data_IF_225295068057
#
_entry.id   IF_225295068057
#
_cell.length_a   1.000
_cell.length_b   1.000
_cell.length_c   1.000
_cell.angle_alpha   90.00
_cell.angle_beta   90.00
_cell.angle_gamma   90.00
#
_symmetry.space_group_name_H-M   'P 1'
#
loop_
_entity.id
_entity.type
_entity.pdbx_description
1 polymer ?
#
# COMPACT_ATOMS: atom_id res chain seq x y z
N UNK A 1 32.27 9.92 -26.43
CA UNK A 1 32.61 8.90 -25.77
C UNK A 1 32.89 9.15 -24.24
N UNK A 2 32.27 9.26 -23.66
CA UNK A 2 33.02 9.07 -22.48
C UNK A 2 33.26 7.32 -21.50
N UNK A 3 33.93 6.93 -21.28
CA UNK A 3 34.48 5.53 -20.46
C UNK A 3 34.01 6.32 -19.20
N UNK A 4 33.51 5.66 -18.28
CA UNK A 4 33.26 5.87 -16.43
C UNK A 4 33.23 4.23 -16.49
N UNK A 5 34.29 3.70 -16.40
CA UNK A 5 34.33 2.09 -15.41
C UNK A 5 33.97 2.78 -13.72
N UNK A 6 33.13 2.13 -13.25
CA UNK A 6 33.34 2.33 -11.70
C UNK A 6 33.86 1.23 -11.13
N UNK A 7 35.28 2.09 -10.23
CA UNK A 7 36.03 1.09 -9.39
C UNK A 7 35.22 0.82 -8.30
N UNK A 8 34.67 -0.48 -8.47
CA UNK A 8 34.70 -1.30 -7.47
C UNK A 8 35.74 -2.54 -6.76
N UNK A 9 36.32 -2.20 -5.75
CA UNK A 9 36.93 -3.19 -4.86
C UNK A 9 37.53 -2.85 -3.98
N UNK A 10 37.03 -3.06 -2.78
CA UNK A 10 37.69 -2.65 -1.27
C UNK A 10 36.86 -2.55 -0.28
N UNK A 11 35.97 -3.71 0.12
CA UNK A 11 35.54 -3.83 1.44
C UNK A 11 35.37 -5.38 1.63
N UNK A 12 36.28 -5.94 1.35
CA UNK A 12 36.53 -7.02 2.40
C UNK A 12 37.07 -7.01 3.80
N UNK A 13 36.30 -6.99 4.91
CA UNK A 13 36.37 -7.02 6.29
C UNK A 13 35.22 -7.52 6.80
N UNK A 14 35.54 -8.60 7.10
CA UNK A 14 35.12 -9.55 8.03
C UNK A 14 34.03 -8.58 9.47
N UNK A 15 32.89 -8.75 9.47
CA UNK A 15 32.18 -8.38 10.29
C UNK A 15 31.12 -8.97 10.06
N UNK A 16 30.34 -10.12 9.42
CA UNK A 16 29.11 -9.97 9.07
C UNK A 16 28.55 -11.56 9.95
N UNK A 17 29.17 -12.42 10.76
CA UNK A 17 28.88 -13.48 11.38
C UNK A 17 28.25 -13.18 12.81
N UNK A 18 27.66 -11.89 12.99
CA UNK A 18 26.69 -11.71 14.20
C UNK A 18 25.44 -10.67 13.99
N UNK A 19 24.90 -10.97 13.02
CA UNK A 19 23.38 -10.62 12.32
C UNK A 19 22.93 -11.93 11.31
N UNK A 20 23.49 -13.29 12.50
CA UNK A 20 22.73 -14.59 11.88
C UNK A 20 21.22 -15.27 12.65
N UNK A 21 20.99 -14.86 13.86
CA UNK A 21 19.59 -15.61 14.25
C UNK A 21 18.15 -14.39 14.07
N UNK A 22 18.34 -13.41 13.97
CA UNK A 22 16.78 -12.68 13.68
C UNK A 22 16.48 -12.24 12.24
N UNK A 23 17.13 -13.09 11.03
CA UNK A 23 16.48 -13.33 9.71
C UNK A 23 15.92 -13.99 9.38
N UNK A 24 15.92 -15.19 10.10
CA UNK A 24 15.02 -16.53 9.87
C UNK A 24 13.66 -16.41 10.71
N UNK A 25 13.23 -15.80 11.07
CA UNK A 25 11.95 -15.77 11.84
C UNK A 25 10.84 -15.28 10.97
N UNK A 26 11.25 -13.82 9.82
CA UNK A 26 10.56 -13.74 8.81
C UNK A 26 10.08 -14.57 7.69
N UNK A 27 9.86 -15.20 6.98
CA UNK A 27 9.98 -16.57 6.19
C UNK A 27 8.36 -17.40 6.45
N UNK A 28 8.19 -17.27 7.92
CA UNK A 28 7.19 -18.27 8.41
C UNK A 28 5.71 -18.06 8.09
N UNK A 29 4.92 -16.68 7.85
CA UNK A 29 4.15 -15.81 7.66
C UNK A 29 3.56 -15.86 6.29
N UNK A 30 3.51 -16.79 5.17
CA UNK A 30 3.24 -16.95 4.10
C UNK A 30 2.47 -18.16 3.56
N UNK A 31 2.36 -18.93 4.00
CA UNK A 31 1.37 -20.21 4.14
C UNK A 31 -0.39 -20.02 4.29
N UNK A 32 -0.05 -19.71 2.94
CA UNK A 32 -1.86 -19.61 2.79
C UNK A 32 -2.10 -21.24 1.86
N UNK A 33 -2.25 -22.24 3.51
CA UNK A 33 -2.99 -22.94 3.26
C UNK A 33 -4.93 -22.93 3.17
N UNK A 34 -4.90 -23.05 1.79
CA UNK A 34 -6.75 -23.16 1.28
C UNK A 34 -7.14 -24.55 0.86
N UNK A 35 -8.32 -25.17 1.83
CA UNK A 35 -8.17 -26.66 1.90
C UNK A 35 -8.75 -26.39 0.39
N UNK A 36 -8.63 -27.67 -0.23
CA UNK A 36 -8.99 -27.62 -1.72
C UNK A 36 -10.55 -28.21 -1.35
N UNK A 37 -11.72 -26.84 -1.60
CA UNK A 37 -13.18 -28.22 -1.46
C UNK A 37 -13.00 -29.49 -2.70
N UNK A 38 -13.85 -30.66 -2.56
CA UNK A 38 -13.89 -31.63 -3.00
C UNK A 38 -14.88 -31.23 -4.00
N UNK A 39 -15.09 -30.81 -5.71
CA UNK A 39 -15.76 -31.22 -6.72
C UNK A 39 -17.50 -32.10 -6.28
N UNK A 40 -18.45 -31.53 -6.44
CA UNK A 40 -19.94 -32.12 -6.30
C UNK A 40 -19.48 -33.12 -7.33
N UNK A 41 -19.51 -34.36 -7.54
CA UNK A 41 -19.83 -35.37 -8.55
C UNK A 41 -21.19 -34.46 -9.26
N UNK A 42 -21.62 -35.23 -10.33
CA UNK A 42 -22.92 -34.40 -11.15
C UNK A 42 -23.64 -35.32 -11.06
N UNK A 43 -24.87 -35.30 -10.68
CA UNK A 43 -26.05 -36.37 -10.52
C UNK A 43 -26.05 -37.05 -11.80
N UNK A 44 -26.39 -38.57 -11.71
CA UNK A 44 -27.36 -39.02 -12.57
C UNK A 44 -28.24 -38.87 -13.36
N UNK A 45 -28.46 -38.97 -14.73
CA UNK A 45 -29.74 -38.45 -15.19
C UNK A 45 -30.89 -39.51 -14.48
N UNK A 46 -31.89 -38.96 -14.13
CA UNK A 46 -32.86 -39.85 -13.16
C UNK A 46 -33.99 -39.53 -14.82
N UNK A 47 -35.12 -40.96 -14.88
CA UNK A 47 -35.85 -41.03 -16.21
C UNK A 47 -37.04 -40.26 -16.26
N UNK A 48 -37.33 -40.25 -17.54
CA UNK A 48 -39.02 -39.77 -17.65
C UNK A 48 -39.72 -40.18 -16.76
N UNK A 49 -40.62 -39.55 -15.90
CA UNK A 49 -41.92 -39.95 -14.78
C UNK A 49 -43.08 -38.84 -15.46
N UNK A 50 -44.52 -39.66 -15.35
CA UNK A 50 -45.46 -38.72 -16.33
C UNK A 50 -46.06 -38.33 -16.29
N UNK A 51 -46.57 -37.68 -17.90
CA UNK A 51 -47.68 -36.58 -17.83
C UNK A 51 -49.23 -36.77 -16.98
N UNK A 52 -49.04 -36.06 -15.81
CA UNK A 52 -50.27 -35.32 -14.91
C UNK A 52 -51.07 -34.48 -15.64
N UNK A 53 -52.30 -34.54 -16.38
CA UNK A 53 -53.24 -33.90 -16.83
C UNK A 53 -53.41 -32.31 -15.25
N UNK A 54 -53.63 -31.48 -16.18
CA UNK A 54 -54.02 -30.01 -15.38
C UNK A 54 -55.70 -29.92 -15.58
N UNK A 55 -56.32 -29.32 -14.74
CA UNK A 55 -56.47 -28.04 -14.81
C UNK A 55 -56.75 -27.38 -13.64
N UNK A 56 -56.39 -26.22 -13.41
CA UNK A 56 -57.44 -25.17 -13.04
C UNK A 56 -56.98 -23.55 -12.63
N UNK A 57 -56.79 -22.87 -13.69
CA UNK A 57 -56.86 -21.03 -13.18
C UNK A 57 -55.67 -20.52 -12.33
N UNK A 58 -55.52 -19.69 -13.13
CA UNK A 58 -54.91 -18.41 -12.87
C UNK A 58 -54.87 -17.35 -11.72
N UNK A 59 -53.93 -16.85 -10.80
CA UNK A 59 -53.24 -15.64 -12.05
C UNK A 59 -52.24 -15.22 -12.62
N UNK A 60 -51.64 -15.06 -14.02
CA UNK A 60 -50.90 -14.40 -14.78
C UNK A 60 -49.68 -14.13 -13.76
N UNK A 61 -48.44 -14.62 -14.01
CA UNK A 61 -47.58 -14.09 -14.14
C UNK A 61 -47.00 -12.78 -14.22
N UNK A 62 -46.93 -12.06 -13.07
CA UNK A 62 -46.62 -10.40 -13.17
C UNK A 62 -45.06 -10.79 -13.95
N UNK A 63 -44.76 -9.71 -14.56
CA UNK A 63 -43.75 -9.70 -15.75
C UNK A 63 -42.48 -9.88 -14.59
N UNK A 64 -41.62 -10.90 -14.08
CA UNK A 64 -40.57 -10.69 -13.90
C UNK A 64 -39.96 -9.63 -14.47
N UNK A 65 -39.90 -8.72 -13.63
CA UNK A 65 -38.99 -7.58 -14.29
C UNK A 65 -37.82 -7.75 -14.04
N UNK A 66 -37.25 -8.36 -15.28
CA UNK A 66 -35.48 -8.84 -15.37
C UNK A 66 -35.13 -7.08 -15.30
N UNK A 67 -34.53 -6.59 -13.78
CA UNK A 67 -33.72 -5.60 -13.27
C UNK A 67 -32.67 -5.61 -14.61
N UNK A 68 -32.49 -4.99 -15.71
CA UNK A 68 -31.48 -5.21 -16.59
C UNK A 68 -29.95 -5.12 -15.53
N UNK A 69 -28.78 -6.37 -15.58
CA UNK A 69 -28.12 -6.00 -15.08
C UNK A 69 -27.03 -4.52 -15.18
N UNK A 70 -26.78 -3.63 -14.54
CA UNK A 70 -26.45 -2.81 -14.93
C UNK A 70 -25.14 -2.38 -15.68
N UNK A 71 -24.86 -1.91 -16.86
CA UNK A 71 -23.93 -2.41 -18.13
C UNK A 71 -22.78 -2.39 -17.36
N UNK A 72 -21.57 -3.41 -17.10
CA UNK A 72 -20.29 -3.71 -16.72
C UNK A 72 -19.71 -3.53 -17.19
N UNK A 73 -20.43 -3.01 -18.83
CA UNK A 73 -19.18 -1.90 -19.39
C UNK A 73 -18.59 -0.56 -18.65
N UNK A 74 -19.57 -0.07 -18.27
CA UNK A 74 -18.79 0.98 -17.39
C UNK A 74 -17.95 0.56 -15.97
N UNK A 75 -17.56 -0.11 -15.49
CA UNK A 75 -16.83 -0.46 -14.64
C UNK A 75 -15.56 -1.09 -15.23
N UNK A 76 -15.57 -1.35 -16.27
CA UNK A 76 -14.36 -2.24 -17.29
C UNK A 76 -13.95 -0.97 -17.69
N UNK A 77 -14.83 0.33 -17.86
CA UNK A 77 -13.88 1.36 -18.92
C UNK A 77 -13.55 2.53 -17.40
N UNK A 78 -13.62 2.41 -16.28
CA UNK A 78 -13.10 2.74 -15.28
C UNK A 78 -11.81 1.99 -15.00
N UNK A 79 -11.98 0.67 -14.93
CA UNK A 79 -10.60 -0.15 -14.78
C UNK A 79 -9.49 0.37 -16.05
N UNK A 80 -9.92 0.38 -17.25
CA UNK A 80 -9.37 0.48 -18.16
C UNK A 80 -8.46 1.88 -17.97
N UNK A 81 -9.54 3.08 -17.17
CA UNK A 81 -9.08 4.38 -17.41
C UNK A 81 -7.89 4.17 -15.80
N UNK A 82 -8.38 3.44 -14.93
CA UNK A 82 -7.36 3.17 -13.91
C UNK A 82 -6.08 2.74 -13.94
N UNK A 83 -5.83 2.10 -14.90
CA UNK A 83 -4.34 1.27 -15.76
C UNK A 83 -4.01 2.43 -16.78
N UNK A 84 -4.93 3.03 -17.51
CA UNK A 84 -3.95 4.15 -18.47
C UNK A 84 -3.77 5.64 -17.55
N UNK A 85 -4.50 5.89 -16.29
CA UNK A 85 -3.91 7.28 -15.42
C UNK A 85 -2.59 6.51 -14.80
N UNK A 86 -2.43 5.53 -14.02
CA UNK A 86 -1.16 4.88 -13.96
C UNK A 86 0.25 4.96 -14.89
N UNK A 87 0.00 4.75 -15.80
CA UNK A 87 1.16 4.91 -17.27
C UNK A 87 1.41 6.52 -17.62
N UNK A 88 0.10 7.46 -17.28
CA UNK A 88 0.33 8.90 -17.48
C UNK A 88 1.87 9.42 -16.70
N UNK A 89 2.62 9.99 -17.54
CA UNK A 89 3.68 10.96 -16.35
C UNK A 89 2.91 11.76 -15.61
N UNK A 90 3.60 12.29 -14.54
CA UNK A 90 3.04 13.68 -13.46
C UNK A 90 2.39 14.59 -13.99
N UNK A 91 3.25 15.57 -15.12
CA UNK A 91 2.32 17.04 -15.66
C UNK A 91 1.22 16.37 -16.41
N UNK A 92 1.26 15.30 -17.17
CA UNK A 92 -0.28 15.11 -17.87
C UNK A 92 -1.22 14.51 -17.18
N UNK A 93 -1.28 13.93 -16.12
CA UNK A 93 -1.72 13.50 -14.94
C UNK A 93 -2.27 14.84 -14.46
N UNK A 94 -1.71 15.67 -13.80
CA UNK A 94 -2.12 16.85 -13.36
C UNK A 94 -3.07 17.51 -14.24
N UNK A 95 -2.82 17.46 -15.62
CA UNK A 95 -3.40 18.44 -16.61
C UNK A 95 -5.03 17.32 -16.71
N UNK A 96 -4.98 16.16 -16.68
CA UNK A 96 -5.93 15.22 -16.77
C UNK A 96 -7.26 15.45 -15.46
N UNK A 97 -6.29 15.93 -14.31
CA UNK A 97 -6.89 16.14 -13.12
C UNK A 97 -7.92 17.50 -13.24
N UNK A 98 -7.34 18.12 -14.01
CA UNK A 98 -7.85 19.76 -14.07
C UNK A 98 -8.99 19.72 -14.87
N UNK A 99 -8.52 18.96 -15.97
CA UNK A 99 -9.47 18.78 -17.21
C UNK A 99 -11.10 18.19 -16.61
N UNK A 100 -10.65 17.36 -15.48
CA UNK A 100 -11.71 16.11 -15.09
C UNK A 100 -12.46 16.93 -13.76
N UNK A 101 -11.67 18.23 -13.16
CA UNK A 101 -12.19 18.97 -12.07
C UNK A 101 -13.15 19.70 -12.74
N UNK A 102 -13.21 20.34 -14.06
CA UNK A 102 -14.75 21.08 -14.65
C UNK A 102 -15.72 20.58 -14.27
N UNK A 103 -16.31 21.80 -13.88
CA UNK A 103 -18.17 21.38 -13.45
C UNK A 103 -18.66 20.03 -14.05
N UNK A 104 -18.87 19.37 -13.54
CA UNK A 104 -20.20 18.09 -13.93
C UNK A 104 -20.35 16.83 -12.54
N UNK A 105 -21.49 16.44 -12.58
CA UNK A 105 -21.79 15.65 -11.41
C UNK A 105 -22.33 14.17 -11.76
N UNK A 106 -21.98 14.14 -12.95
CA UNK A 106 -22.13 12.28 -13.77
C UNK A 106 -20.88 11.75 -12.28
N UNK A 107 -21.63 10.75 -12.02
CA UNK A 107 -21.07 9.56 -11.00
C UNK A 107 -19.57 8.89 -12.09
N UNK A 108 -19.58 8.67 -13.22
CA UNK A 108 -18.26 7.91 -13.91
C UNK A 108 -17.39 9.09 -13.87
N UNK A 109 -17.54 10.40 -13.98
CA UNK A 109 -16.30 11.12 -14.25
C UNK A 109 -16.51 11.75 -12.80
N UNK A 110 -17.16 11.76 -11.43
CA UNK A 110 -16.33 11.88 -10.27
C UNK A 110 -15.33 10.60 -9.78
N UNK A 111 -15.60 9.15 -10.44
CA UNK A 111 -15.32 8.12 -10.46
C UNK A 111 -13.57 8.50 -10.93
N UNK A 112 -13.38 8.67 -12.36
CA UNK A 112 -12.03 8.87 -13.15
C UNK A 112 -11.29 10.37 -12.11
N UNK A 113 -11.94 10.96 -11.86
CA UNK A 113 -11.39 11.87 -11.32
C UNK A 113 -10.85 11.60 -10.12
N UNK A 114 -11.88 10.65 -9.08
CA UNK A 114 -11.06 10.21 -7.55
C UNK A 114 -9.66 9.23 -7.87
N UNK A 115 -9.82 8.27 -9.13
CA UNK A 115 -8.95 7.95 -9.45
C UNK A 115 -7.43 8.26 -9.58
N UNK A 116 -7.72 9.32 -10.69
CA UNK A 116 -6.64 10.55 -11.21
C UNK A 116 -5.79 10.94 -9.66
N UNK A 117 -6.50 11.36 -8.68
CA UNK A 117 -6.53 11.96 -7.53
C UNK A 117 -5.66 10.83 -6.19
N UNK A 118 -5.93 9.97 -6.59
CA UNK A 118 -5.48 8.36 -5.67
C UNK A 118 -3.84 8.29 -6.77
N UNK A 119 -4.00 8.20 -7.80
CA UNK A 119 -2.98 7.94 -8.65
C UNK A 119 -1.61 9.44 -8.57
N UNK A 120 -2.29 10.78 -8.24
CA UNK A 120 -1.49 11.40 -8.34
C UNK A 120 -0.50 11.35 -6.55
N UNK A 121 -1.67 10.70 -5.65
CA UNK A 121 -0.74 10.77 -4.36
C UNK A 121 -0.79 11.82 -3.53
N UNK A 122 -0.77 12.29 -2.45
CA UNK A 122 -0.54 13.15 -1.08
C UNK A 122 -1.77 13.34 -0.37
N UNK A 123 -1.68 13.95 0.51
CA UNK A 123 -2.73 14.56 2.20
C UNK A 123 -3.80 14.88 1.24
N UNK A 124 -4.01 16.08 0.49
CA UNK A 124 -4.75 16.69 -0.21
C UNK A 124 -5.58 16.34 -0.97
N UNK A 125 -4.97 15.49 -1.89
CA UNK A 125 -5.43 14.16 -2.50
C UNK A 125 -6.47 13.73 -2.39
N UNK A 126 -6.22 12.48 -1.98
CA UNK A 126 -6.63 11.56 -1.12
C UNK A 126 -8.14 12.09 -0.43
N UNK A 127 -7.79 12.94 0.40
CA UNK A 127 -9.00 13.49 1.32
C UNK A 127 -9.64 13.79 0.36
N UNK A 128 -9.51 14.65 -0.93
CA UNK A 128 -10.39 15.57 -2.28
C UNK A 128 -10.97 13.79 -2.77
N UNK A 129 -10.53 13.08 -2.52
CA UNK A 129 -10.91 11.93 -3.18
C UNK A 129 -11.89 11.11 -2.72
N UNK A 130 -11.68 11.19 -1.25
CA UNK A 130 -12.33 10.27 -0.61
C UNK A 130 -14.13 11.18 -0.50
N UNK A 131 -14.02 12.59 -0.62
CA UNK A 131 -14.88 13.12 -0.72
C UNK A 131 -15.73 13.07 -2.03
N UNK A 132 -15.22 12.89 -3.36
CA UNK A 132 -15.53 12.63 -4.10
C UNK A 132 -16.42 11.48 -4.77
N UNK A 133 -15.77 10.23 -3.69
CA UNK A 133 -16.56 8.90 -3.76
C UNK A 133 -17.42 8.80 -2.71
N UNK A 134 -17.68 10.05 -1.67
CA UNK A 134 -19.04 10.10 -0.92
C UNK A 134 -19.89 10.36 -1.29
N UNK A 135 -19.40 11.49 -2.53
CA UNK A 135 -20.74 11.65 -2.96
C UNK A 135 -21.38 11.15 -3.97
N UNK A 136 -20.52 10.16 -4.62
CA UNK A 136 -20.84 9.15 -5.89
C UNK A 136 -22.06 8.26 -5.09
N UNK A 137 -21.60 7.85 -3.50
CA UNK A 137 -21.95 7.15 -3.08
C UNK A 137 -23.77 7.94 -2.91
N UNK A 138 -23.72 9.25 -2.20
CA UNK A 138 -25.31 9.43 -1.75
C UNK A 138 -26.07 9.81 -3.02
N UNK A 139 -25.52 9.53 -4.32
CA UNK A 139 -26.15 9.86 -5.36
C UNK A 139 -27.12 8.65 -5.65
N UNK A 140 -28.44 9.14 -6.07
CA UNK A 140 -29.74 7.57 -6.52
C UNK A 140 -30.28 7.30 -7.91
N UNK A 141 -29.18 8.03 -8.65
CA UNK A 141 -29.19 7.81 -10.29
C UNK A 141 -29.05 5.73 -10.39
N UNK A 142 -29.75 4.98 -11.54
CA UNK A 142 -29.37 3.90 -11.68
C UNK A 142 -27.66 3.66 -12.04
N UNK A 143 -27.48 4.90 -13.02
CA UNK A 143 -25.73 4.99 -12.77
C UNK A 143 -24.77 4.65 -11.80
N UNK A 144 -25.19 5.44 -10.85
CA UNK A 144 -24.12 5.75 -9.42
C UNK A 144 -24.62 4.34 -8.62
N UNK A 145 -26.14 3.91 -8.71
CA UNK A 145 -26.21 2.31 -8.01
C UNK A 145 -25.38 1.33 -8.43
N UNK A 146 -25.18 1.51 -9.60
CA UNK A 146 -24.29 0.37 -10.05
C UNK A 146 -23.01 0.83 -9.59
N UNK A 147 -22.31 1.78 -9.57
CA UNK A 147 -20.89 2.26 -9.00
C UNK A 147 -20.73 2.14 -7.96
N UNK A 148 -21.69 2.40 -7.17
CA UNK A 148 -21.31 2.07 -5.28
C UNK A 148 -20.44 0.80 -4.76
N UNK A 149 -20.58 -0.53 -5.15
CA UNK A 149 -19.67 -1.33 -4.91
C UNK A 149 -18.23 -1.05 -5.17
N UNK A 150 -18.14 -0.57 -6.28
CA UNK A 150 -16.53 -0.28 -6.56
C UNK A 150 -16.10 1.13 -5.53
N UNK A 151 -17.07 2.27 -5.79
CA UNK A 151 -16.99 3.33 -4.91
C UNK A 151 -16.35 2.56 -3.52
N UNK A 152 -17.44 2.21 -2.76
CA UNK A 152 -16.74 1.40 -1.32
C UNK A 152 -15.73 0.43 -1.45
N UNK A 153 -15.00 -0.06 -2.21
CA UNK A 153 -13.85 -0.61 -2.55
C UNK A 153 -12.96 0.09 -2.50
N UNK A 154 -12.63 1.10 -2.83
CA UNK A 154 -11.93 2.23 -3.11
C UNK A 154 -11.82 3.30 -2.26
N UNK A 155 -12.80 3.68 -1.27
CA UNK A 155 -12.62 4.25 -0.03
C UNK A 155 -12.31 3.28 0.80
N UNK A 156 -12.28 2.29 0.78
CA UNK A 156 -11.60 1.54 2.18
C UNK A 156 -10.14 1.56 1.53
N UNK A 157 -9.97 0.89 0.21
CA UNK A 157 -8.35 0.95 -0.23
C UNK A 157 -8.21 2.49 0.50
N UNK A 158 -8.71 3.56 0.42
CA UNK A 158 -8.12 5.15 0.07
C UNK A 158 -8.00 5.23 1.58
N UNK A 159 -8.87 4.91 2.58
CA UNK A 159 -8.62 4.76 4.20
C UNK A 159 -7.13 4.08 4.45
N UNK A 160 -7.02 2.97 4.16
CA UNK A 160 -5.69 1.65 3.60
C UNK A 160 -4.89 2.28 3.97
N UNK A 161 -4.35 3.14 2.66
CA UNK A 161 -3.46 4.18 2.34
C UNK A 161 -2.70 5.57 3.12
N UNK A 162 -3.75 5.85 3.43
CA UNK A 162 -3.61 6.75 4.59
C UNK A 162 -3.00 6.34 5.59
N UNK A 163 -3.54 4.72 6.60
CA UNK A 163 -3.18 4.58 7.28
C UNK A 163 -1.44 4.55 7.37
N UNK A 164 -1.55 3.48 6.35
CA UNK A 164 0.03 3.30 5.87
C UNK A 164 1.15 4.43 5.77
N UNK A 165 0.32 5.04 5.31
CA UNK A 165 1.47 6.72 5.18
C UNK A 165 1.59 7.63 6.49
N UNK A 166 0.60 6.95 7.31
CA UNK A 166 0.90 7.48 8.90
C UNK A 166 1.67 7.21 9.64
N UNK A 167 1.81 5.54 9.11
CA UNK A 167 2.67 4.66 9.70
C UNK A 167 3.99 5.22 9.46
N UNK A 168 4.97 5.35 8.18
CA UNK A 168 5.46 5.40 7.52
C UNK A 168 6.21 7.19 7.94
N UNK A 169 5.07 7.98 8.44
CA UNK A 169 5.71 9.21 9.30
C UNK A 169 6.34 8.70 10.50
N UNK A 170 5.65 8.49 10.95
CA UNK A 170 5.79 7.89 12.04
C UNK A 170 7.06 7.18 12.79
N UNK A 171 7.67 5.77 12.04
CA UNK A 171 8.78 5.28 11.81
C UNK A 171 9.95 6.39 11.37
N UNK A 172 9.59 7.38 9.94
CA UNK A 172 10.91 8.26 9.87
C UNK A 172 11.04 9.69 11.05
N UNK A 173 9.87 9.90 11.52
CA UNK A 173 10.55 10.49 12.89
C UNK A 173 10.72 9.80 13.99
N UNK A 174 10.42 7.99 14.29
CA UNK A 174 11.26 7.12 15.23
C UNK A 174 12.89 7.59 14.93
N UNK A 175 13.04 7.12 13.71
CA UNK A 175 14.89 6.96 13.11
C UNK A 175 15.46 8.72 13.04
N UNK A 176 14.98 9.76 12.62
CA UNK A 176 15.45 11.02 13.20
C UNK A 176 15.80 11.04 14.47
N UNK A 177 14.90 11.02 15.71
CA UNK A 177 15.45 11.14 16.63
C UNK A 177 16.43 9.99 17.43
N UNK A 178 16.32 8.46 17.08
CA UNK A 178 17.47 7.95 17.13
C UNK A 178 18.62 8.31 16.45
N UNK A 179 18.60 8.80 15.33
CA UNK A 179 20.12 9.49 14.80
C UNK A 179 20.78 10.49 15.82
N UNK A 180 19.74 11.02 16.26
CA UNK A 180 20.06 12.62 17.29
C UNK A 180 20.54 12.03 18.32
N UNK A 181 19.86 10.81 19.04
CA UNK A 181 20.72 10.52 20.29
C UNK A 181 21.64 9.68 20.56
N UNK A 182 22.03 9.34 18.95
CA UNK A 182 23.67 8.44 18.56
C UNK A 182 24.52 9.53 18.65
N UNK A 183 24.37 10.94 17.79
CA UNK A 183 25.26 11.53 17.68
C UNK A 183 25.14 12.35 19.44
N UNK A 184 24.15 12.66 20.21
CA UNK A 184 24.40 13.01 21.02
C UNK A 184 25.65 11.83 22.59
N UNK A 185 25.33 10.96 22.11
CA UNK A 185 26.07 9.82 22.82
C UNK A 185 27.49 9.72 22.08
N UNK A 186 27.88 9.96 20.62
CA UNK A 186 29.20 10.07 19.99
C UNK A 186 29.67 11.55 20.89
N UNK A 187 29.29 12.57 20.91
CA UNK A 187 29.51 13.67 21.42
C UNK A 187 30.39 13.17 22.92
N UNK A 188 29.22 12.99 23.88
CA UNK A 188 29.44 12.42 25.17
C UNK A 188 30.93 11.15 24.99
N UNK A 189 31.09 10.39 24.14
CA UNK A 189 32.33 9.18 24.05
C UNK A 189 33.35 10.20 23.69
N UNK A 190 32.84 11.51 22.74
CA UNK A 190 34.48 12.05 22.10
C UNK A 190 34.82 13.45 23.35
N UNK A 191 33.35 13.63 24.25
CA UNK A 191 34.60 14.59 25.46
C UNK A 191 34.96 13.29 26.34
N UNK A 192 34.70 12.25 27.16
CA UNK A 192 35.24 11.33 27.72
C UNK A 192 36.75 10.85 26.85
N UNK A 193 36.70 10.70 25.70
CA UNK A 193 38.24 10.75 25.36
C UNK A 193 38.90 11.84 25.58
N UNK A 194 38.61 12.91 25.21
CA UNK A 194 38.85 14.34 25.71
C UNK A 194 39.67 14.88 26.96
N UNK A 195 38.38 13.88 27.51
CA UNK A 195 39.04 13.51 29.59
C UNK A 195 40.58 12.93 29.43
N UNK A 196 40.54 11.46 29.34
CA UNK A 196 41.26 10.37 29.07
C UNK A 196 42.50 11.00 28.80
N UNK A 197 42.85 11.80 27.08
CA UNK A 197 43.63 12.24 26.38
C UNK A 197 44.49 13.56 27.47
N UNK A 198 43.70 14.26 28.22
CA UNK A 198 44.35 15.53 29.17
C UNK A 198 44.69 14.93 30.58
N UNK A 199 44.63 13.26 30.92
CA UNK A 199 44.69 12.96 31.99
C UNK A 199 46.30 12.90 31.60
N UNK A 200 47.36 13.16 32.55
CA UNK A 200 48.83 13.08 32.26
C UNK A 200 49.18 11.93 32.55
N UNK A 201 50.18 11.23 31.49
CA UNK A 201 50.60 9.86 31.58
C UNK A 201 50.92 10.13 32.84
N UNK A 202 50.79 9.33 33.84
CA UNK A 202 51.84 9.10 35.00
C UNK A 202 53.09 8.54 34.28
N UNK A 203 54.54 9.36 34.63
CA UNK A 203 55.50 8.74 34.24
C UNK A 203 56.00 7.37 34.86
N UNK A 204 56.62 6.76 33.83
CA UNK A 204 56.87 5.44 34.42
C UNK A 204 57.67 5.38 35.34
N UNK A 205 57.78 4.62 36.28
CA UNK A 205 58.62 4.63 37.74
C UNK A 205 59.95 4.46 36.80
N UNK A 206 60.33 5.16 37.34
CA UNK A 206 62.13 4.87 36.75
C UNK A 206 62.66 3.74 37.71
N UNK A 207 63.78 3.26 36.87
CA UNK A 207 63.71 2.09 37.81
C UNK A 207 65.23 2.49 39.36
N UNK A 208 64.86 1.80 40.31
CA UNK A 208 65.46 1.81 41.72
C UNK A 208 67.13 2.36 41.30
N UNK A 209 67.73 3.24 41.22
CA UNK A 209 69.27 3.37 41.71
C UNK A 209 69.74 3.24 42.81
N UNK A 210 69.64 1.92 43.57
CA UNK A 210 70.44 1.20 44.01
C UNK A 210 71.76 1.69 44.51
N UNK A 211 71.91 2.80 45.42
CA UNK A 211 73.13 3.42 45.15
C UNK A 211 73.61 3.83 46.99
N UNK A 212 74.20 2.28 47.51
CA UNK A 212 75.02 2.16 48.69
C UNK A 212 75.86 3.89 49.13
N UNK A 213 75.87 3.72 50.35
CA UNK A 213 77.42 3.27 51.20
C UNK A 213 77.21 2.24 52.39
#
# INVERSE_FOLDING_TARGET
MLNLDPVIHGLAGNGWHRLGPALALLAALWGCALPAQPLPEPPPPLPPAPVVVAPAADPAPAPVVVVPLPPMATADELLAYAESARALPAPELAQEITRLGEPGESAPRLMRLAIALGVARGNVNSARAQVLLQRVLAQNTAEAQALHPLARLLLAQQAELRRSDEQLERQAQQLRDAQRRIEQLNDRLEAVRAIERSLPSRPASAPGNGQRP
#
